data_IF_217394175873
#
_entry.id   IF_217394175873
#
_cell.length_a   1.000
_cell.length_b   1.000
_cell.length_c   1.000
_cell.angle_alpha   90.00
_cell.angle_beta   90.00
_cell.angle_gamma   90.00
#
_symmetry.space_group_name_H-M   'P 1'
#
loop_
_entity.id
_entity.type
_entity.pdbx_description
1 polymer ?
#
# COMPACT_ATOMS: atom_id res chain seq x y z
N UNK A 1 6.81 1.15 20.49
CA UNK A 1 7.28 -0.21 19.59
C UNK A 1 6.11 0.22 18.36
N UNK A 2 6.47 -0.64 17.25
CA UNK A 2 5.28 -0.67 15.81
C UNK A 2 4.43 -0.98 15.97
N UNK A 3 2.90 -1.00 16.01
CA UNK A 3 1.86 -1.43 15.60
C UNK A 3 1.42 -2.03 14.60
N UNK A 4 1.10 -2.99 14.01
CA UNK A 4 0.40 -3.59 12.76
C UNK A 4 -0.60 -3.50 12.53
N UNK A 5 -1.03 -3.14 11.42
CA UNK A 5 -2.99 -3.41 10.95
C UNK A 5 -3.19 -4.44 10.03
N UNK A 6 -3.98 -5.07 10.10
CA UNK A 6 -4.21 -6.10 8.85
C UNK A 6 -4.79 -5.16 7.89
N UNK A 7 -4.67 -5.38 6.39
CA UNK A 7 -5.50 -4.08 5.68
C UNK A 7 -5.93 -5.29 4.98
N UNK A 8 -5.04 -6.42 4.38
CA UNK A 8 -5.81 -7.25 3.02
C UNK A 8 -5.04 -8.45 3.28
N UNK A 9 -5.52 -10.00 2.12
CA UNK A 9 -4.62 -11.00 2.22
C UNK A 9 -3.61 -10.70 1.02
N UNK A 10 -2.56 -11.22 0.91
CA UNK A 10 -1.90 -11.66 0.06
C UNK A 10 -2.70 -12.32 -1.54
N UNK A 11 -4.04 -12.74 -1.81
CA UNK A 11 -4.31 -13.07 -2.73
C UNK A 11 -5.30 -11.95 -3.19
N UNK A 12 -5.45 -10.88 -2.78
CA UNK A 12 -6.04 -9.90 -3.13
C UNK A 12 -5.14 -8.77 -3.61
N UNK A 13 -4.30 -8.87 -3.93
CA UNK A 13 -3.01 -8.01 -4.77
C UNK A 13 -2.23 -8.85 -5.60
N UNK A 14 -2.30 -9.09 -6.85
CA UNK A 14 -1.61 -9.75 -7.53
C UNK A 14 -0.16 -9.73 -8.20
N UNK A 15 0.83 -10.51 -8.01
CA UNK A 15 2.31 -10.10 -9.06
C UNK A 15 1.66 -9.01 -10.00
N UNK A 16 2.53 -7.77 -9.65
CA UNK A 16 2.35 -6.75 -11.05
C UNK A 16 1.87 -5.89 -10.02
N UNK A 17 0.31 -6.06 -9.54
CA UNK A 17 -0.52 -5.42 -9.32
C UNK A 17 0.16 -4.34 -7.90
N UNK A 18 -0.62 -2.94 -7.46
CA UNK A 18 -0.64 -1.90 -6.25
C UNK A 18 -2.02 -1.96 -6.04
N UNK A 19 -2.08 -1.88 -4.82
CA UNK A 19 -3.64 -0.97 -4.02
C UNK A 19 -3.30 -0.40 -3.06
N UNK A 20 -4.34 0.75 -3.11
CA UNK A 20 -4.26 1.41 -2.20
C UNK A 20 -5.21 1.24 -0.73
N UNK A 21 -4.78 1.41 0.30
CA UNK A 21 -5.48 1.01 1.73
C UNK A 21 -5.20 2.11 2.60
N UNK A 22 -6.62 2.58 3.21
CA UNK A 22 -6.79 3.40 4.30
C UNK A 22 -6.08 2.80 5.52
N UNK A 23 -4.84 3.40 6.20
CA UNK A 23 -4.28 2.93 7.40
C UNK A 23 -4.35 4.20 8.46
N UNK A 24 -5.84 4.09 9.31
CA UNK A 24 -5.87 5.21 10.10
C UNK A 24 -5.88 6.97 9.39
N UNK A 25 -5.44 7.84 9.32
CA UNK A 25 -5.25 9.01 8.49
C UNK A 25 -4.32 9.25 7.34
N UNK A 26 -3.77 7.39 6.92
CA UNK A 26 -2.65 7.44 5.56
C UNK A 26 -3.54 6.76 4.59
N UNK A 27 -3.06 7.21 3.81
CA UNK A 27 -3.77 5.94 2.21
C UNK A 27 -2.16 5.86 2.19
N UNK A 28 -1.74 3.95 2.13
CA UNK A 28 -0.51 3.60 2.36
C UNK A 28 -0.97 3.02 0.32
N UNK A 29 -0.63 2.60 -0.40
CA UNK A 29 0.47 2.40 -1.43
C UNK A 29 0.69 0.57 -1.15
N UNK A 30 0.22 -0.56 -1.65
CA UNK A 30 0.99 -1.85 -1.34
C UNK A 30 1.23 -2.35 -2.73
N UNK A 31 2.31 -2.67 -3.49
CA UNK A 31 3.14 -3.57 -4.37
C UNK A 31 3.30 -4.60 -4.63
N UNK A 32 2.89 -5.25 -5.09
CA UNK A 32 3.63 -6.87 -4.95
C UNK A 32 4.58 -7.08 -6.33
N UNK A 33 5.55 -6.79 -5.70
CA UNK A 33 6.66 -6.76 -6.78
C UNK A 33 7.20 -8.85 -7.07
N UNK A 34 6.63 -9.33 -8.01
CA UNK A 34 6.66 -11.02 -8.29
C UNK A 34 6.78 -11.69 -6.40
N UNK A 35 5.66 -11.54 -6.14
CA UNK A 35 5.78 -12.41 -4.86
C UNK A 35 6.23 -11.19 -3.32
N UNK A 36 7.15 -10.33 -3.56
CA UNK A 36 7.79 -9.24 -3.13
C UNK A 36 6.54 -8.22 -2.64
N UNK A 37 6.45 -8.02 -1.25
CA UNK A 37 5.33 -6.89 -1.34
C UNK A 37 6.05 -5.36 -0.29
N UNK A 38 5.60 -4.70 -0.87
CA UNK A 38 6.56 -3.45 -0.65
C UNK A 38 5.27 -2.37 -0.06
N UNK A 39 5.14 -1.18 0.67
CA UNK A 39 4.64 -0.59 0.91
C UNK A 39 5.03 0.97 1.93
N UNK A 40 4.21 2.58 0.84
CA UNK A 40 4.73 3.24 0.72
C UNK A 40 3.12 4.53 0.76
N UNK A 41 3.60 5.21 0.78
CA UNK A 41 2.15 6.75 0.88
C UNK A 41 2.22 6.73 -0.18
N UNK A 42 0.57 6.47 -0.38
CA UNK A 42 -0.09 7.01 -2.24
C UNK A 42 0.19 8.46 -2.23
N UNK A 43 0.96 9.05 -1.78
CA UNK A 43 0.68 10.23 -2.38
C UNK A 43 2.64 10.45 -3.18
N UNK A 44 1.97 11.15 -4.25
CA UNK A 44 3.20 11.71 -5.14
C UNK A 44 3.41 12.69 -4.77
N UNK A 45 5.20 12.93 -4.09
CA UNK A 45 5.85 13.66 -3.60
C UNK A 45 5.88 15.41 -4.89
N UNK A 46 5.67 15.04 -6.04
CA UNK A 46 6.09 15.92 -6.79
C UNK A 46 4.53 16.70 -7.38
N UNK A 47 3.15 16.52 -6.92
CA UNK A 47 2.25 17.48 -6.71
C UNK A 47 1.23 16.58 -5.90
N UNK A 48 0.29 17.07 -4.98
CA UNK A 48 -0.81 16.46 -4.51
C UNK A 48 -1.79 16.17 -5.59
N UNK A 49 -2.21 15.44 -5.95
CA UNK A 49 -3.61 15.17 -6.32
C UNK A 49 -4.90 15.36 -5.67
N UNK A 50 -5.93 15.99 -6.00
CA UNK A 50 -6.76 16.22 -5.04
C UNK A 50 -7.90 15.02 -4.86
#
# INVERSE_FOLDING_TARGET
MAEFEKVAKVSDINPGEVKSFVVGNLVIAICNSDGEFFAFIDECSHETLP
#
